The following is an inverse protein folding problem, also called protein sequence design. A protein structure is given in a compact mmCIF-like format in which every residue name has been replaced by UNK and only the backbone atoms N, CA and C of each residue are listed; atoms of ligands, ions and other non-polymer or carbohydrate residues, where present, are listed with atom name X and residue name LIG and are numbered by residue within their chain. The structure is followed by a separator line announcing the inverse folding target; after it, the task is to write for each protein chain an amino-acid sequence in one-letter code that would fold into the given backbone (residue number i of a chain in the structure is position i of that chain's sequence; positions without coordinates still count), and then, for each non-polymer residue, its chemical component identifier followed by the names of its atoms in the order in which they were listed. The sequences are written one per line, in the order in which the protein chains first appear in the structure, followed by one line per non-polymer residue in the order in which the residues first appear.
data_IF_201303546458
#
_entry.id   IF_201303546458
#
_cell.length_a   1.000
_cell.length_b   1.000
_cell.length_c   1.000
_cell.angle_alpha   90.00
_cell.angle_beta   90.00
_cell.angle_gamma   90.00
#
_symmetry.space_group_name_H-M   'P 1'
#
loop_
_entity.id
_entity.type
_entity.pdbx_description
1 polymer ?
#
# COMPACT_ATOMS: atom_id res chain seq x y z
N UNK A 1 -15.45 -19.26 -18.63
CA UNK A 1 -14.35 -18.25 -18.05
C UNK A 1 -15.45 -17.79 -16.90
N UNK A 2 -15.31 -18.09 -16.46
CA UNK A 2 -16.58 -17.03 -15.34
C UNK A 2 -15.43 -15.92 -14.82
N UNK A 3 -15.91 -14.89 -15.19
CA UNK A 3 -15.95 -13.63 -14.87
C UNK A 3 -16.11 -13.50 -13.02
N UNK A 4 -15.23 -13.76 -12.46
CA UNK A 4 -15.48 -13.75 -11.16
C UNK A 4 -15.04 -12.06 -10.73
N UNK A 5 -16.51 -11.20 -10.75
CA UNK A 5 -16.46 -10.08 -10.16
C UNK A 5 -15.79 -9.49 -9.24
N UNK A 6 -14.77 -8.63 -8.54
CA UNK A 6 -14.07 -8.00 -7.86
C UNK A 6 -14.95 -8.65 -6.39
N UNK A 7 -14.55 -8.96 -5.37
CA UNK A 7 -15.21 -8.58 -4.43
C UNK A 7 -15.65 -7.52 -3.61
N UNK A 8 -16.71 -6.92 -3.43
CA UNK A 8 -16.77 -5.67 -2.66
C UNK A 8 -16.21 -5.91 -1.14
N UNK A 9 -15.11 -5.20 -0.80
CA UNK A 9 -14.27 -5.48 0.38
C UNK A 9 -16.06 -4.30 1.09
N UNK A 10 -16.82 -4.66 1.65
CA UNK A 10 -17.56 -3.91 2.52
C UNK A 10 -17.99 -2.68 2.27
N UNK A 11 -18.90 -2.28 1.69
CA UNK A 11 -20.10 -1.14 0.86
C UNK A 11 -19.46 0.20 1.54
N UNK A 12 -18.16 0.28 2.25
CA UNK A 12 -17.73 1.36 2.59
C UNK A 12 -16.59 2.39 2.05
N UNK A 13 -16.36 3.39 2.15
CA UNK A 13 -15.74 4.76 1.55
C UNK A 13 -14.68 4.81 2.57
N UNK A 14 -13.61 4.87 2.02
CA UNK A 14 -12.43 5.11 2.71
C UNK A 14 -11.87 6.16 2.60
N UNK A 15 -11.06 7.20 3.60
CA UNK A 15 -9.95 8.05 2.78
C UNK A 15 -8.83 7.67 2.75
N UNK A 16 -8.59 8.46 1.62
CA UNK A 16 -7.33 7.91 0.82
C UNK A 16 -6.22 8.59 0.95
N UNK A 17 -4.94 8.32 1.52
CA UNK A 17 -3.24 9.13 1.71
C UNK A 17 -2.96 9.16 0.37
N UNK A 18 -2.58 10.35 -0.08
CA UNK A 18 -1.49 10.44 -1.48
C UNK A 18 -0.47 10.17 -0.99
N UNK A 19 0.55 9.28 -1.31
CA UNK A 19 1.73 8.89 -0.92
C UNK A 19 2.95 9.50 -2.03
N UNK A 20 4.06 10.28 -1.61
CA UNK A 20 4.49 10.98 -2.55
C UNK A 20 5.98 10.07 -3.27
N UNK A 21 6.68 9.72 -2.21
CA UNK A 21 8.54 8.51 -2.17
C UNK A 21 8.12 7.37 -1.59
N UNK A 22 7.04 6.17 -1.41
CA UNK A 22 6.74 5.04 -1.25
C UNK A 22 5.59 5.19 -1.94
N UNK A 23 5.34 3.64 -1.65
CA UNK A 23 4.62 2.69 -2.55
C UNK A 23 4.56 1.57 -1.46
N UNK A 24 3.16 1.60 -0.95
CA UNK A 24 3.04 0.53 0.38
C UNK A 24 2.24 -1.01 -0.21
N UNK A 25 3.31 -1.80 -0.27
CA UNK A 25 2.55 -3.50 -0.25
C UNK A 25 1.73 -4.39 1.08
N UNK A 26 0.82 -5.03 0.51
CA UNK A 26 0.58 -5.80 1.40
C UNK A 26 1.24 -6.56 2.48
N UNK A 27 1.21 -6.39 3.48
CA UNK A 27 2.27 -6.94 4.63
C UNK A 27 3.47 -5.98 5.35
N UNK A 28 3.54 -5.39 4.50
CA UNK A 28 4.48 -3.75 4.18
C UNK A 28 4.02 -2.86 6.06
N UNK A 29 4.94 -2.66 6.96
CA UNK A 29 4.64 -2.13 7.85
C UNK A 29 5.74 -1.11 8.10
N UNK A 30 5.54 0.22 7.74
CA UNK A 30 6.10 1.18 7.25
C UNK A 30 5.57 2.66 8.28
N UNK A 31 6.54 3.40 8.59
CA UNK A 31 6.32 5.01 9.18
C UNK A 31 6.17 5.88 8.25
N UNK A 32 5.55 6.54 8.57
CA UNK A 32 5.00 7.89 7.26
C UNK A 32 4.72 8.69 8.16
N UNK A 33 5.06 10.22 7.13
CA UNK A 33 5.00 11.64 8.18
C UNK A 33 4.43 12.20 7.69
N UNK A 34 2.79 12.84 8.26
CA UNK A 34 2.27 13.85 7.02
C UNK A 34 1.90 15.25 7.89
N UNK A 35 2.05 15.75 6.24
CA UNK A 35 2.11 17.11 7.28
C UNK A 35 1.05 18.14 5.97
N UNK A 36 0.61 17.14 5.01
CA UNK A 36 -0.62 17.74 4.53
C UNK A 36 -2.05 17.88 5.15
N UNK A 37 -2.67 19.03 5.21
CA UNK A 37 -3.99 19.30 6.08
C UNK A 37 -4.99 18.05 5.50
N UNK A 38 -5.30 17.87 4.34
CA UNK A 38 -6.02 17.19 3.95
C UNK A 38 -5.77 16.02 4.27
N UNK A 39 -4.54 15.27 4.31
CA UNK A 39 -4.26 14.36 4.53
C UNK A 39 -4.03 13.74 6.43
N UNK A 40 -3.60 14.74 7.44
CA UNK A 40 -4.29 14.77 8.43
C UNK A 40 -5.88 14.26 8.98
N UNK A 41 -6.74 15.87 7.73
CA UNK A 41 -8.13 15.47 8.28
C UNK A 41 -8.30 13.70 7.93
N UNK A 42 -7.83 13.19 7.00
CA UNK A 42 -8.17 11.99 6.77
C UNK A 42 -8.09 11.19 7.77
N UNK A 43 -6.41 11.26 8.15
CA UNK A 43 -6.15 10.31 9.47
C UNK A 43 -7.26 10.75 10.57
N UNK A 44 -7.81 11.76 11.18
CA UNK A 44 -8.45 12.27 12.31
C UNK A 44 -10.07 11.22 11.93
N UNK A 45 -9.96 11.32 10.34
CA UNK A 45 -11.84 10.62 10.52
C UNK A 45 -11.82 9.17 10.91
N UNK A 46 -10.59 8.50 10.96
CA UNK A 46 -10.99 7.13 11.14
C UNK A 46 -10.30 6.88 12.17
N UNK A 47 -9.71 7.24 12.80
CA UNK A 47 -8.70 7.00 14.29
C UNK A 47 -9.91 6.25 15.65
N UNK A 48 -11.05 6.95 15.39
CA UNK A 48 -12.08 7.00 16.62
C UNK A 48 -12.79 5.73 15.85
N UNK A 49 -12.71 5.17 14.59
CA UNK A 49 -13.62 4.21 13.88
C UNK A 49 -13.25 3.10 13.64
N UNK A 50 -12.45 2.44 12.31
CA UNK A 50 -12.02 1.51 12.30
C UNK A 50 -10.48 1.60 11.32
N UNK A 51 -9.89 2.86 11.74
CA UNK A 51 -8.69 2.80 11.31
C UNK A 51 -8.22 2.40 10.49
N UNK A 52 -8.83 2.37 9.30
CA UNK A 52 -8.34 2.19 7.79
C UNK A 52 -8.53 2.92 6.90
N UNK A 53 -7.71 3.07 6.18
CA UNK A 53 -6.84 3.96 5.11
C UNK A 53 -6.82 3.38 3.92
N UNK A 54 -6.95 4.03 2.60
CA UNK A 54 -6.49 3.62 1.33
C UNK A 54 -5.41 4.63 1.17
N UNK A 55 -3.84 3.67 1.10
CA UNK A 55 -3.07 4.47 1.07
C UNK A 55 -2.34 3.87 -0.59
N UNK A 56 -2.27 4.95 -1.55
CA UNK A 56 -2.18 5.39 -2.86
C UNK A 56 -0.92 6.09 -3.19
N UNK A 57 0.07 5.88 -4.08
CA UNK A 57 1.15 6.63 -4.84
C UNK A 57 0.57 7.73 -5.82
N UNK A 58 1.27 8.98 -5.75
CA UNK A 58 0.89 9.81 -6.59
C UNK A 58 1.58 9.39 -7.77
N UNK A 59 1.42 10.12 -9.24
CA UNK A 59 2.09 9.98 -10.27
C UNK A 59 3.17 10.73 -10.28
N UNK A 60 3.34 11.76 -9.87
CA UNK A 60 4.39 12.92 -9.76
C UNK A 60 4.57 13.61 -8.32
N UNK A 61 5.65 13.49 -7.66
CA UNK A 61 5.82 13.93 -6.54
C UNK A 61 5.56 15.04 -6.20
N UNK A 62 5.99 16.02 -7.37
CA UNK A 62 6.23 17.48 -6.85
C UNK A 62 4.56 18.10 -6.70
N UNK A 63 3.09 17.31 -6.88
CA UNK A 63 2.15 17.68 -6.74
C UNK A 63 1.66 17.91 -5.32
N UNK A 64 1.50 19.11 -4.54
CA UNK A 64 1.02 19.62 -3.39
C UNK A 64 -0.16 18.53 -2.63
N UNK A 65 -1.03 18.79 -3.36
CA UNK A 65 -2.71 18.88 -3.69
C UNK A 65 -3.28 17.75 -5.03
N UNK A 66 -2.48 16.79 -4.93
CA UNK A 66 -2.99 15.64 -5.85
C UNK A 66 -4.31 15.88 -5.92
N UNK A 67 -4.92 15.72 -7.10
CA UNK A 67 -6.50 15.16 -7.57
C UNK A 67 -6.46 13.79 -7.50
N UNK A 68 -7.84 13.22 -7.87
CA UNK A 68 -7.96 11.87 -8.18
C UNK A 68 -7.20 11.06 -9.45
N UNK A 69 -7.14 11.83 -10.28
CA UNK A 69 -6.20 11.38 -11.63
C UNK A 69 -4.70 11.64 -11.76
N UNK A 70 -4.43 12.08 -10.66
CA UNK A 70 -3.03 12.27 -10.26
C UNK A 70 -2.31 11.18 -9.33
N UNK A 71 -3.12 10.52 -9.01
CA UNK A 71 -3.11 9.08 -7.83
C UNK A 71 -3.25 8.40 -9.07
N UNK A 72 -2.28 6.79 -8.06
CA UNK A 72 -2.76 5.91 -8.72
C UNK A 72 -3.95 4.84 -8.60
N UNK A 73 -4.98 4.04 -9.18
CA UNK A 73 -6.06 3.83 -9.45
C UNK A 73 -5.86 2.26 -8.93
N UNK A 74 -4.09 1.81 -8.31
CA UNK A 74 -4.33 0.45 -7.26
C UNK A 74 -3.09 0.91 -6.64
N UNK A 75 -3.91 0.79 -4.98
CA UNK A 75 -3.46 1.30 -4.04
C UNK A 75 -3.57 0.24 -3.14
N UNK A 76 -3.27 0.24 -1.76
CA UNK A 76 -3.42 -0.83 0.06
C UNK A 76 -3.98 -0.01 0.59
N UNK A 77 -5.02 -1.08 0.56
CA UNK A 77 -6.08 -0.75 2.50
C UNK A 77 -4.79 -1.12 3.48
N UNK A 78 -4.85 0.36 4.40
CA UNK A 78 -3.73 -0.31 5.40
C UNK A 78 -4.48 0.31 6.32
N UNK A 79 -4.26 -0.55 7.89
CA UNK A 79 -4.47 -0.23 9.11
C UNK A 79 -3.49 0.69 9.85
N UNK A 80 -3.98 1.85 10.53
CA UNK A 80 -2.92 2.55 11.29
C UNK A 80 -2.84 1.82 12.77
N UNK A 81 -1.73 1.76 13.09
CA UNK A 81 -1.10 0.54 14.01
C UNK A 81 -1.66 1.95 15.37
N UNK A 82 -0.50 3.07 14.79
CA UNK A 82 -0.01 3.73 15.42
C UNK A 82 -0.37 5.37 15.28
N UNK A 83 -0.82 6.19 15.92
CA UNK A 83 -0.28 7.91 15.35
C UNK A 83 0.31 8.31 16.65
N UNK A 84 1.35 9.73 15.99
CA UNK A 84 1.69 10.79 17.15
C UNK A 84 1.52 11.90 16.30
N UNK A 85 0.83 12.67 17.11
CA UNK A 85 1.17 14.28 16.66
C UNK A 85 2.15 15.29 17.25
N UNK A 86 2.86 15.30 16.33
CA UNK A 86 4.36 15.99 16.53
C UNK A 86 4.17 17.43 16.90
N UNK A 87 4.92 18.38 17.65
CA UNK A 87 4.87 19.29 18.12
C UNK A 87 4.59 20.73 16.80
N UNK A 88 5.19 20.24 16.12
CA UNK A 88 5.35 21.15 14.44
C UNK A 88 4.26 20.87 13.84
N UNK A 89 2.95 20.00 14.42
CA UNK A 89 1.96 19.68 13.58
C UNK A 89 1.91 18.65 12.70
N UNK A 90 2.89 18.08 12.34
CA UNK A 90 2.79 16.93 11.48
C UNK A 90 2.49 15.50 12.73
N UNK A 91 1.94 14.64 11.99
CA UNK A 91 1.56 13.32 12.32
C UNK A 91 2.54 12.35 11.50
N UNK A 92 3.07 11.49 12.78
CA UNK A 92 3.75 10.15 12.43
C UNK A 92 2.47 9.33 13.03
N UNK A 93 2.71 8.36 11.43
CA UNK A 93 1.55 6.98 11.85
C UNK A 93 2.59 6.03 11.34
N UNK A 94 2.27 4.72 12.10
CA UNK A 94 2.62 3.48 12.19
C UNK A 94 1.53 2.85 11.18
N UNK A 95 1.41 2.04 9.85
CA UNK A 95 0.61 2.08 9.03
C UNK A 95 0.99 0.37 8.93
N UNK A 96 0.56 -0.18 8.38
CA UNK A 96 0.43 -1.62 7.89
C UNK A 96 -0.48 -2.09 6.61
N UNK A 97 0.43 -1.71 5.49
CA UNK A 97 -0.42 -2.53 4.32
C UNK A 97 -1.46 -4.12 4.83
N UNK A 98 -2.68 -4.08 4.24
CA UNK A 98 -3.08 -5.41 4.42
C UNK A 98 -3.67 -5.79 3.18
N UNK A 99 -4.29 -5.11 2.33
CA UNK A 99 -5.12 -5.31 0.65
C UNK A 99 -4.71 -4.83 0.01
N UNK A 100 -4.37 -5.59 -1.25
CA UNK A 100 -4.22 -4.19 -2.16
C UNK A 100 -5.53 -4.46 -3.03
N UNK A 101 -5.97 -3.10 -3.48
CA UNK A 101 -7.01 -2.38 -3.59
C UNK A 101 -7.21 -1.70 -5.39
N UNK A 102 -8.11 -1.84 -5.82
CA UNK A 102 -8.63 -1.15 -6.78
C UNK A 102 -9.50 0.12 -6.40
N UNK A 103 -8.90 1.50 -6.73
CA UNK A 103 -10.36 2.60 -6.29
C UNK A 103 -10.91 2.23 -7.85
N UNK A 104 -12.28 2.57 -7.18
CA UNK A 104 -12.90 2.95 -8.08
C UNK A 104 -13.81 4.31 -8.53
N UNK A 105 -14.29 4.73 -7.59
CA UNK A 105 -14.75 5.92 -7.28
C UNK A 105 -14.38 6.95 -6.35
N UNK A 106 -13.91 8.31 -6.64
CA UNK A 106 -13.80 9.31 -5.46
C UNK A 106 -14.91 10.02 -5.49
N UNK A 107 -15.14 10.39 -4.00
CA UNK A 107 -16.43 11.33 -3.33
C UNK A 107 -16.03 12.14 -2.69
N UNK A 108 -15.64 13.44 -3.23
CA UNK A 108 -15.07 14.70 -3.07
C UNK A 108 -15.76 15.61 -2.34
N UNK A 109 -17.41 15.48 -2.50
CA UNK A 109 -18.11 16.21 -2.67
C UNK A 109 -18.45 17.69 -1.16
N UNK A 110 -18.02 17.07 -0.24
CA UNK A 110 -18.32 17.69 1.17
C UNK A 110 -17.09 17.27 2.60
N UNK A 111 -15.74 17.00 1.52
CA UNK A 111 -15.28 16.89 2.36
C UNK A 111 -13.51 17.36 2.49
N UNK A 112 -13.19 17.48 3.59
CA UNK A 112 -11.81 17.98 3.28
C UNK A 112 -10.65 17.36 2.95
N UNK A 113 -10.57 16.12 2.30
CA UNK A 113 -9.82 15.37 2.33
C UNK A 113 -10.53 14.29 1.21
N UNK A 114 -9.78 13.45 0.79
CA UNK A 114 -10.34 12.10 -0.32
C UNK A 114 -10.59 11.36 -0.06
N UNK A 115 -11.68 11.25 -0.43
CA UNK A 115 -12.74 9.30 0.18
C UNK A 115 -13.06 9.24 -1.10
N UNK A 116 -12.86 7.25 -1.35
CA UNK A 116 -13.07 6.97 -1.96
C UNK A 116 -13.56 5.55 -2.07
N UNK A 117 -14.61 4.69 -2.60
CA UNK A 117 -15.25 3.29 -3.02
C UNK A 117 -13.76 2.58 -3.49
N UNK A 118 -13.58 1.38 -3.17
CA UNK A 118 -12.51 0.37 -3.39
C UNK A 118 -13.05 -0.97 -3.50
N UNK A 119 -12.58 -1.28 -4.50
CA UNK A 119 -12.45 -3.49 -4.28
C UNK A 119 -11.43 -3.88 -4.32
N UNK A 120 -11.48 -4.71 -3.55
CA UNK A 120 -10.41 -5.60 -3.20
C UNK A 120 -9.85 -6.25 -4.54
N UNK A 121 -8.56 -6.22 -5.16
CA UNK A 121 -7.55 -7.13 -6.18
C UNK A 121 -7.21 -8.47 -5.55
N UNK A 122 -8.23 -9.58 -6.08
CA UNK A 122 -7.55 -10.74 -5.80
C UNK A 122 -6.17 -11.19 -7.14
N UNK A 123 -5.29 -11.66 -6.78
CA UNK A 123 -4.57 -11.90 -7.44
C UNK A 123 -4.83 -13.71 -8.49
N UNK A 124 -5.00 -13.13 -9.91
CA UNK A 124 -5.31 -14.32 -11.10
C UNK A 124 -3.64 -15.10 -10.75
N UNK A 125 -3.99 -16.10 -9.98
CA UNK A 125 -2.56 -16.94 -10.75
C UNK A 125 -2.43 -17.94 -11.37
N UNK A 126 -3.94 -17.98 -12.51
CA UNK A 126 -3.91 -19.08 -13.38
C UNK A 126 -4.03 -20.49 -13.04
N UNK A 127 -4.09 -21.12 -13.60
CA UNK A 127 -3.41 -22.74 -13.39
C UNK A 127 -2.01 -23.10 -13.57
N UNK A 128 -1.23 -22.25 -13.56
CA UNK A 128 -0.04 -22.19 -13.82
C UNK A 128 0.91 -22.88 -12.15
N UNK A 129 2.06 -23.38 -12.45
CA UNK A 129 2.72 -24.03 -11.08
C UNK A 129 3.53 -22.30 -11.15
N UNK A 130 3.85 -21.47 -10.13
CA UNK A 130 4.37 -20.40 -9.80
C UNK A 130 5.72 -20.76 -9.56
N UNK A 131 5.94 -21.71 -8.66
CA UNK A 131 6.89 -22.56 -7.74
C UNK A 131 8.03 -21.88 -7.89
N UNK A 132 8.15 -22.49 -9.46
CA UNK A 132 9.79 -22.33 -10.18
C UNK A 132 10.10 -20.66 -10.81
N UNK A 133 8.82 -20.27 -11.20
CA UNK A 133 9.12 -18.74 -11.09
C UNK A 133 9.67 -17.82 -9.76
N UNK A 134 8.96 -18.10 -8.90
CA UNK A 134 9.13 -17.59 -7.28
C UNK A 134 10.18 -18.63 -6.44
N UNK A 135 11.09 -19.14 -6.92
CA UNK A 135 12.56 -19.48 -7.13
C UNK A 135 13.11 -18.94 -7.83
N UNK A 136 12.86 -18.55 -8.91
CA UNK A 136 13.81 -17.47 -9.43
C UNK A 136 14.26 -16.41 -9.30
N UNK A 137 12.81 -15.94 -9.29
CA UNK A 137 12.45 -14.25 -8.41
C UNK A 137 14.10 -14.60 -7.47
N UNK A 138 13.62 -15.35 -6.49
CA UNK A 138 14.09 -15.38 -4.93
C UNK A 138 15.69 -15.53 -5.23
N UNK A 139 16.43 -16.77 -6.18
CA UNK A 139 17.68 -16.14 -6.92
C UNK A 139 18.32 -15.35 -6.98
N UNK A 140 17.40 -14.32 -7.73
CA UNK A 140 17.88 -13.20 -8.26
C UNK A 140 18.15 -11.89 -7.42
N UNK A 141 16.93 -12.41 -6.07
CA UNK A 141 17.08 -11.36 -5.55
C UNK A 141 18.24 -11.84 -4.39
N UNK A 142 18.35 -12.48 -4.16
CA UNK A 142 19.96 -13.67 -3.06
C UNK A 142 21.27 -12.25 -3.97
N UNK A 143 21.21 -12.67 -4.67
CA UNK A 143 22.10 -12.23 -5.88
C UNK A 143 22.31 -10.38 -5.79
N UNK A 144 21.19 -10.12 -5.74
CA UNK A 144 21.12 -8.66 -5.29
C UNK A 144 21.44 -8.15 -3.85
N UNK A 145 20.97 -8.68 -3.10
CA UNK A 145 21.51 -8.74 -1.54
C UNK A 145 22.50 -8.34 -1.71
N UNK A 146 23.88 -9.66 -2.00
CA UNK A 146 25.07 -9.61 -1.92
C UNK A 146 25.67 -8.43 -2.58
N UNK A 147 24.90 -8.30 -3.49
CA UNK A 147 25.91 -6.92 -4.51
C UNK A 147 25.24 -5.31 -3.62
N UNK A 148 24.36 -5.47 -3.50
CA UNK A 148 23.81 -4.03 -3.21
C UNK A 148 23.70 -4.19 -1.07
N UNK A 149 24.23 -2.92 -0.69
CA UNK A 149 24.62 -2.45 0.45
C UNK A 149 23.04 -1.83 1.19
N UNK A 150 22.09 -1.71 0.23
CA UNK A 150 20.44 -1.31 0.89
C UNK A 150 19.91 -1.99 1.12
N UNK A 151 19.98 -3.49 0.72
CA UNK A 151 18.98 -4.62 0.80
C UNK A 151 19.76 -5.28 1.69
N UNK A 152 18.66 -6.01 3.20
CA UNK A 152 18.93 -6.51 4.19
C UNK A 152 19.50 -7.82 4.25
N UNK A 153 20.21 -8.66 4.71
CA UNK A 153 20.31 -9.88 5.17
C UNK A 153 19.12 -10.77 5.72
N UNK A 154 18.61 -9.62 6.84
CA UNK A 154 17.44 -10.39 7.62
C UNK A 154 16.19 -10.40 6.27
N UNK A 155 15.81 -8.91 5.71
CA UNK A 155 14.76 -9.01 4.64
C UNK A 155 14.45 -10.37 3.58
N UNK A 156 15.84 -11.03 3.57
CA UNK A 156 15.77 -12.32 2.53
C UNK A 156 15.48 -13.50 3.19
N UNK A 157 15.25 -13.52 4.33
CA UNK A 157 15.36 -14.87 5.03
C UNK A 157 14.06 -14.88 5.45
N UNK A 158 13.45 -13.35 5.86
CA UNK A 158 11.87 -13.69 6.49
C UNK A 158 11.27 -14.45 4.59
N UNK A 159 11.71 -13.44 3.49
CA UNK A 159 11.30 -13.86 2.49
C UNK A 159 11.63 -15.75 1.62
N UNK A 160 12.05 -16.00 2.14
CA UNK A 160 12.79 -17.02 1.37
C UNK A 160 11.64 -18.50 1.94
N UNK A 161 10.75 -17.93 3.78
CA UNK A 161 10.35 -18.55 4.03
C UNK A 161 8.51 -18.82 3.31
N UNK A 162 8.74 -17.62 2.90
CA UNK A 162 7.38 -17.39 2.13
C UNK A 162 6.90 -18.30 1.07
N UNK A 163 5.91 -19.10 0.94
CA UNK A 163 5.51 -20.18 -0.11
C UNK A 163 4.41 -19.77 -0.87
N UNK A 164 3.65 -18.59 -0.84
CA UNK A 164 2.50 -17.85 -1.53
C UNK A 164 3.60 -17.12 -2.99
N UNK A 165 3.35 -17.49 -4.20
CA UNK A 165 3.92 -16.60 -4.74
C UNK A 165 3.66 -14.95 -4.90
N UNK A 166 2.58 -14.47 -5.20
CA UNK A 166 1.91 -12.60 -4.71
C UNK A 166 2.90 -12.50 -3.67
N UNK A 167 2.73 -13.13 -2.80
CA UNK A 167 3.29 -12.66 -0.82
C UNK A 167 5.36 -12.47 -1.50
N UNK A 168 5.76 -13.87 -2.28
CA UNK A 168 6.85 -13.19 -2.61
C UNK A 168 7.01 -12.12 -3.47
N UNK A 169 6.47 -12.00 -4.20
CA UNK A 169 6.22 -10.39 -5.08
C UNK A 169 6.20 -9.37 -3.99
N UNK A 170 5.35 -9.44 -3.64
CA UNK A 170 5.17 -8.13 -2.56
C UNK A 170 6.12 -8.16 -1.62
N UNK A 171 6.77 -9.19 -1.52
CA UNK A 171 7.91 -8.98 -0.19
C UNK A 171 9.02 -8.55 -0.70
N UNK A 172 9.51 -9.22 -1.98
CA UNK A 172 10.51 -8.45 -2.70
C UNK A 172 10.44 -7.25 -2.99
N UNK A 173 9.14 -6.86 -3.70
CA UNK A 173 9.06 -5.13 -3.98
C UNK A 173 9.29 -4.54 -3.01
N UNK A 174 8.86 -4.50 -1.52
CA UNK A 174 9.06 -3.64 -0.95
C UNK A 174 10.51 -3.37 -0.59
N UNK A 175 11.39 -4.65 -0.60
CA UNK A 175 13.06 -4.43 -0.39
C UNK A 175 13.26 -3.06 -1.51
N UNK A 176 12.64 -3.33 -3.05
CA UNK A 176 13.19 -2.49 -3.56
C UNK A 176 13.15 -0.95 -3.54
N UNK A 177 13.98 -0.31 -3.49
CA UNK A 177 13.96 1.04 -3.49
C UNK A 177 13.35 1.88 -4.95
N UNK A 178 12.11 1.70 -5.35
CA UNK A 178 11.93 2.07 -6.32
C UNK A 178 10.49 3.37 -5.93
#
# INVERSE_FOLDING_TARGET
MENKEPQIIDQGQYPVLPLRDIVVFPGMVVPLFVGREKSINALNSVMDKYKKIILAAQKSHDVDDPKDNEIYQVGCLGEILQLLKLPDGTVKILVEGKERVKINQYNNEEKNYLLASCSKLTDDLGKEDLSLLSKAVLNKFDKLVKVSKKVSEEGLETIKDTKEPSKVADAVANQLQI
#
